data_IF_960279847223
#
_entry.id   IF_960279847223
#
_cell.length_a   1.000
_cell.length_b   1.000
_cell.length_c   1.000
_cell.angle_alpha   90.00
_cell.angle_beta   90.00
_cell.angle_gamma   90.00
#
_symmetry.space_group_name_H-M   'P 1'
#
loop_
_entity.id
_entity.type
_entity.pdbx_description
1 polymer ?
#
# COMPACT_ATOMS: atom_id res chain seq x y z
N UNK A 1 -4.95 -15.43 3.77
CA UNK A 1 -4.68 -16.35 3.00
C UNK A 1 -4.90 -18.00 3.78
N UNK A 2 -4.18 -17.62 4.92
CA UNK A 2 -4.24 -18.59 5.94
C UNK A 2 -4.99 -18.87 6.97
N UNK A 3 -5.75 -18.60 7.17
CA UNK A 3 -7.08 -18.75 7.44
C UNK A 3 -7.77 -17.40 8.71
N UNK A 4 -6.90 -16.55 8.96
CA UNK A 4 -7.34 -15.57 9.79
C UNK A 4 -9.07 -14.80 9.40
N UNK A 5 -9.46 -14.92 10.83
CA UNK A 5 -11.00 -14.45 10.99
C UNK A 5 -10.87 -12.79 11.13
N UNK A 6 -11.34 -12.50 10.36
CA UNK A 6 -11.91 -10.87 11.32
C UNK A 6 -13.71 -10.98 12.09
N UNK A 7 -13.19 -10.36 12.99
CA UNK A 7 -14.14 -10.41 14.33
C UNK A 7 -14.06 -8.66 14.87
N UNK A 8 -15.69 -8.75 15.19
CA UNK A 8 -15.82 -6.92 16.34
C UNK A 8 -15.36 -7.81 17.49
N UNK A 9 -15.92 -6.87 18.41
CA UNK A 9 -15.05 -6.68 19.81
C UNK A 9 -16.08 -7.70 20.67
N UNK A 10 -17.62 -8.29 20.33
CA UNK A 10 -17.94 -9.27 20.88
C UNK A 10 -17.76 -10.42 20.30
N UNK A 11 -16.95 -10.53 19.36
CA UNK A 11 -16.48 -11.77 19.04
C UNK A 11 -17.31 -12.65 17.65
N UNK A 12 -18.11 -12.09 17.48
CA UNK A 12 -18.72 -12.27 15.93
C UNK A 12 -17.82 -12.14 14.84
N UNK A 13 -18.08 -13.15 13.90
CA UNK A 13 -17.45 -12.77 12.40
C UNK A 13 -18.38 -12.58 11.72
N UNK A 14 -18.33 -10.91 10.70
CA UNK A 14 -19.09 -10.69 10.17
C UNK A 14 -18.89 -10.78 8.66
N UNK A 15 -17.65 -10.95 7.91
CA UNK A 15 -16.92 -11.23 6.29
C UNK A 15 -18.15 -12.34 6.25
N UNK A 16 -18.47 -13.46 6.26
CA UNK A 16 -20.12 -13.73 5.75
C UNK A 16 -21.26 -12.99 5.20
N UNK A 17 -21.40 -11.93 6.15
CA UNK A 17 -22.35 -11.12 5.70
C UNK A 17 -21.91 -10.45 4.95
N UNK A 18 -21.34 -9.56 3.99
CA UNK A 18 -20.45 -8.83 3.17
C UNK A 18 -20.02 -9.76 1.91
N UNK A 19 -19.56 -11.00 1.82
CA UNK A 19 -18.75 -11.79 0.88
C UNK A 19 -18.96 -13.14 0.91
N UNK A 20 -19.46 -13.85 0.15
CA UNK A 20 -19.33 -15.00 0.36
C UNK A 20 -18.38 -16.12 0.29
N UNK A 21 -17.01 -15.29 -0.05
CA UNK A 21 -15.51 -15.82 -0.02
C UNK A 21 -15.13 -14.98 1.48
N UNK A 22 -15.83 -14.46 2.10
CA UNK A 22 -15.88 -14.48 3.67
C UNK A 22 -14.31 -13.12 3.71
N UNK A 23 -13.54 -13.73 4.41
CA UNK A 23 -12.04 -12.78 4.65
C UNK A 23 -11.14 -13.45 3.43
N UNK A 24 -11.31 -14.15 2.58
CA UNK A 24 -11.12 -14.49 1.63
C UNK A 24 -11.42 -13.15 -0.10
N UNK A 25 -12.39 -12.81 0.31
CA UNK A 25 -12.83 -11.72 -0.52
C UNK A 25 -11.67 -10.90 -1.16
N UNK A 26 -11.40 -10.13 -2.54
CA UNK A 26 -10.67 -9.03 -2.45
C UNK A 26 -10.27 -8.08 -1.70
N UNK A 27 -9.34 -7.49 -1.31
CA UNK A 27 -8.98 -6.73 -0.30
C UNK A 27 -9.37 -5.56 -0.31
N UNK A 28 -10.35 -4.46 -1.53
CA UNK A 28 -10.81 -3.79 -1.40
C UNK A 28 -12.05 -3.98 -1.01
N UNK A 29 -13.36 -5.06 -1.17
CA UNK A 29 -14.42 -5.90 -0.07
C UNK A 29 -13.92 -5.43 1.11
N UNK A 30 -13.10 -6.34 1.32
CA UNK A 30 -12.62 -6.73 2.66
C UNK A 30 -12.15 -5.61 3.72
N UNK A 31 -11.81 -3.99 2.81
CA UNK A 31 -11.13 -3.06 3.40
C UNK A 31 -13.05 -2.50 3.87
N UNK A 32 -13.82 -2.18 2.88
CA UNK A 32 -14.67 -1.67 2.94
C UNK A 32 -15.90 -2.22 4.01
N UNK A 33 -15.47 -3.82 3.87
CA UNK A 33 -16.36 -4.55 5.12
C UNK A 33 -16.14 -3.70 6.42
N UNK A 34 -14.73 -3.71 6.85
CA UNK A 34 -14.29 -3.43 7.92
C UNK A 34 -14.90 -1.90 8.46
N UNK A 35 -14.47 -1.25 7.30
CA UNK A 35 -15.35 0.75 7.72
C UNK A 35 -16.52 0.56 7.64
N UNK A 36 -17.14 -0.03 7.05
CA UNK A 36 -18.94 -0.38 7.44
C UNK A 36 -19.48 -0.81 8.81
N UNK A 37 -18.47 -1.85 8.95
CA UNK A 37 -19.18 -2.40 11.01
C UNK A 37 -18.05 -1.11 11.82
N UNK A 38 -16.59 -0.37 11.43
CA UNK A 38 -16.66 0.20 12.53
C UNK A 38 -17.47 1.47 12.68
N UNK A 39 -18.48 1.95 10.97
CA UNK A 39 -19.04 3.33 11.27
C UNK A 39 -20.28 2.89 11.94
N UNK A 40 -20.94 1.81 11.15
CA UNK A 40 -21.89 1.83 11.87
C UNK A 40 -22.25 0.56 12.91
N UNK A 41 -21.02 0.47 13.97
CA UNK A 41 -21.05 0.35 15.48
C UNK A 41 -20.53 1.33 16.70
N UNK A 42 -19.42 2.42 15.74
CA UNK A 42 -19.26 3.15 16.64
C UNK A 42 -17.64 2.87 17.00
N UNK A 43 -17.43 1.86 16.25
CA UNK A 43 -16.00 1.24 16.84
C UNK A 43 -14.63 1.75 16.26
N UNK A 44 -13.42 1.59 17.22
CA UNK A 44 -12.45 2.12 16.74
C UNK A 44 -11.33 1.36 15.93
N UNK A 45 -11.59 0.07 16.02
CA UNK A 45 -11.06 -0.86 14.92
C UNK A 45 -12.00 -2.57 15.09
N UNK A 46 -11.63 -3.03 14.65
CA UNK A 46 -12.33 -4.59 14.54
C UNK A 46 -10.88 -5.88 14.78
N UNK A 47 -11.02 -6.88 14.74
CA UNK A 47 -10.00 -7.84 15.57
C UNK A 47 -9.49 -8.57 14.53
N UNK A 48 -8.55 -8.80 14.08
CA UNK A 48 -8.06 -10.48 13.42
C UNK A 48 -7.42 -11.32 14.25
N UNK A 49 -8.20 -12.24 14.42
CA UNK A 49 -8.31 -13.67 14.99
C UNK A 49 -6.93 -14.90 14.10
N UNK A 50 -6.18 -15.47 14.57
CA UNK A 50 -5.97 -16.55 13.68
C UNK A 50 -5.60 -17.36 15.08
N UNK A 51 -5.33 -17.26 16.45
CA UNK A 51 -5.06 -17.57 17.10
C UNK A 51 -5.41 -19.61 17.22
N UNK A 52 -6.42 -19.58 16.55
CA UNK A 52 -6.95 -21.06 16.07
C UNK A 52 -5.99 -22.07 15.62
N UNK A 53 -5.09 -21.34 14.97
CA UNK A 53 -4.19 -22.24 14.03
C UNK A 53 -3.08 -22.98 15.16
N UNK A 54 -2.60 -22.10 16.41
CA UNK A 54 -1.98 -22.80 17.06
C UNK A 54 -0.53 -22.38 17.47
N UNK A 55 -0.01 -22.24 19.08
CA UNK A 55 1.24 -21.58 18.31
C UNK A 55 2.32 -21.63 17.44
N UNK A 56 2.84 -23.53 17.21
CA UNK A 56 3.69 -23.64 16.79
C UNK A 56 3.53 -23.00 15.33
N UNK A 57 2.51 -23.20 14.67
CA UNK A 57 1.89 -22.93 12.95
C UNK A 57 2.85 -21.25 13.05
N UNK A 58 1.84 -20.00 14.41
CA UNK A 58 1.95 -18.80 14.03
C UNK A 58 3.46 -18.82 14.29
N UNK A 59 3.95 -19.03 14.85
CA UNK A 59 5.56 -18.62 15.39
C UNK A 59 6.27 -19.23 14.10
N UNK A 60 6.35 -20.11 13.18
CA UNK A 60 7.02 -20.75 11.98
C UNK A 60 6.13 -20.29 10.81
N UNK A 61 5.25 -19.36 10.61
CA UNK A 61 4.43 -18.89 9.26
C UNK A 61 4.84 -17.46 9.49
N UNK A 62 4.69 -17.00 10.79
CA UNK A 62 4.60 -15.44 10.62
C UNK A 62 5.51 -14.85 11.73
N UNK A 63 6.68 -15.49 12.08
CA UNK A 63 7.94 -15.11 12.78
C UNK A 63 8.04 -13.96 12.92
N UNK A 64 7.64 -12.28 11.81
CA UNK A 64 7.66 -11.48 12.11
C UNK A 64 6.80 -10.81 12.57
N UNK A 65 5.64 -10.93 12.56
CA UNK A 65 4.69 -10.66 12.72
C UNK A 65 4.09 -10.90 13.82
N UNK A 66 4.54 -12.01 13.91
CA UNK A 66 4.79 -12.36 15.61
C UNK A 66 5.40 -11.58 16.73
N UNK A 67 6.91 -11.66 16.79
CA UNK A 67 7.64 -10.38 17.28
C UNK A 67 7.15 -9.33 17.42
N UNK A 68 6.57 -8.50 16.54
CA UNK A 68 6.51 -6.94 16.23
C UNK A 68 4.98 -7.05 17.22
N UNK A 69 4.16 -8.11 16.76
CA UNK A 69 2.99 -7.95 17.85
C UNK A 69 3.29 -7.92 19.79
N UNK A 70 4.18 -8.85 19.82
CA UNK A 70 4.67 -9.24 21.07
C UNK A 70 4.81 -7.80 21.52
N UNK A 71 5.78 -7.50 21.15
CA UNK A 71 6.76 -5.95 21.20
C UNK A 71 5.50 -5.03 21.67
N UNK A 72 4.24 -5.06 21.22
CA UNK A 72 3.00 -4.11 21.26
C UNK A 72 2.30 -4.66 22.68
N UNK A 73 2.93 -5.81 23.77
CA UNK A 73 2.02 -6.58 24.09
C UNK A 73 1.30 -7.45 23.84
N UNK A 74 1.13 -7.88 22.52
CA UNK A 74 0.12 -8.47 21.57
C UNK A 74 0.78 -9.92 21.38
N UNK A 75 0.17 -11.12 22.49
CA UNK A 75 0.51 -12.50 22.01
C UNK A 75 -0.69 -13.06 20.96
N UNK A 76 -0.17 -12.89 19.66
CA UNK A 76 -1.15 -13.27 18.73
C UNK A 76 -1.93 -14.84 18.70
N UNK A 77 -0.69 -16.21 19.46
CA UNK A 77 -1.07 -17.12 19.93
C UNK A 77 -2.35 -17.33 20.66
N UNK A 78 -2.46 -15.87 21.67
CA UNK A 78 -3.63 -16.27 22.39
C UNK A 78 -4.69 -15.06 22.40
N UNK A 79 -4.53 -13.94 22.08
CA UNK A 79 -5.31 -12.83 21.42
C UNK A 79 -5.61 -12.46 19.71
N UNK A 80 -6.46 -11.70 19.43
CA UNK A 80 -6.47 -11.28 17.98
C UNK A 80 -5.98 -9.81 18.22
N UNK A 81 -5.50 -9.84 16.59
CA UNK A 81 -4.74 -7.84 16.46
C UNK A 81 -6.38 -6.96 16.19
N UNK A 82 -5.68 -6.34 16.56
CA UNK A 82 -6.83 -4.95 16.46
C UNK A 82 -6.32 -4.64 15.45
N UNK A 83 -7.00 -4.23 14.16
CA UNK A 83 -7.17 -4.18 12.91
C UNK A 83 -7.77 -2.50 12.39
N UNK A 84 -7.24 -1.62 11.35
CA UNK A 84 -8.11 -1.03 10.74
C UNK A 84 -7.86 -0.46 8.90
N UNK A 85 -9.06 -0.77 8.17
CA UNK A 85 -8.38 0.21 7.18
C UNK A 85 -7.15 0.95 6.78
N UNK A 86 -5.94 1.05 5.99
CA UNK A 86 -5.37 2.08 5.76
C UNK A 86 -5.06 2.40 4.30
N UNK A 87 -4.21 3.52 4.23
CA UNK A 87 -4.00 3.33 2.66
C UNK A 87 -2.99 2.52 2.48
N UNK A 88 -2.28 2.39 1.15
CA UNK A 88 -1.76 0.98 1.37
C UNK A 88 -0.98 0.95 -0.34
N UNK A 89 -1.90 0.84 -1.36
CA UNK A 89 -0.83 1.13 -2.65
C UNK A 89 -1.75 2.28 -3.41
N UNK A 90 -0.92 3.30 -4.06
CA UNK A 90 -1.54 3.96 -5.32
C UNK A 90 -1.37 3.23 -6.86
N UNK A 91 -2.87 2.91 -7.16
CA UNK A 91 -3.20 3.39 -8.41
C UNK A 91 -2.98 3.51 -9.44
N UNK A 92 -2.68 5.18 -9.21
CA UNK A 92 -2.78 6.01 -10.04
C UNK A 92 -1.03 6.32 -10.07
N UNK A 93 -1.00 7.59 -10.49
CA UNK A 93 0.63 8.13 -11.23
C UNK A 93 0.76 8.76 -12.18
N UNK A 94 1.68 8.90 -12.41
CA UNK A 94 2.60 9.28 -14.18
C UNK A 94 2.42 8.53 -15.11
N UNK A 95 1.59 8.98 -15.88
CA UNK A 95 1.03 8.12 -17.23
C UNK A 95 2.82 7.48 -17.72
N UNK A 96 2.65 6.27 -18.26
CA UNK A 96 3.36 5.45 -19.04
C UNK A 96 3.66 4.39 -19.98
N UNK A 97 4.14 4.26 -20.81
CA UNK A 97 3.81 3.38 -21.72
C UNK A 97 4.81 2.10 -21.50
N UNK A 98 4.74 0.95 -21.96
CA UNK A 98 5.21 0.07 -21.79
C UNK A 98 7.23 -0.13 -21.49
N UNK A 99 7.47 0.69 -21.99
CA UNK A 99 9.07 0.82 -21.87
C UNK A 99 9.20 2.51 -20.62
N UNK A 100 8.18 2.76 -19.56
CA UNK A 100 8.29 3.45 -18.96
C UNK A 100 8.36 4.95 -19.46
N UNK A 101 8.02 5.18 -20.32
CA UNK A 101 8.69 6.49 -20.63
C UNK A 101 6.93 7.37 -20.51
N UNK A 102 7.09 8.77 -19.97
CA UNK A 102 6.30 9.81 -19.88
C UNK A 102 5.77 10.35 -21.16
N UNK A 103 5.07 11.37 -20.79
CA UNK A 103 4.86 12.47 -22.01
C UNK A 103 6.02 13.57 -22.20
N UNK A 104 6.22 13.87 -20.87
CA UNK A 104 7.69 14.66 -20.97
C UNK A 104 9.20 13.99 -21.94
N UNK A 105 9.64 14.51 -22.81
CA UNK A 105 10.56 13.98 -23.29
C UNK A 105 11.70 13.59 -22.62
N UNK A 106 12.38 12.09 -22.50
CA UNK A 106 13.37 11.84 -21.43
C UNK A 106 13.19 11.78 -20.40
N UNK A 107 12.04 11.80 -19.87
CA UNK A 107 11.79 11.48 -18.69
C UNK A 107 10.97 9.94 -18.29
N UNK A 108 11.36 9.22 -17.44
CA UNK A 108 10.86 7.86 -17.64
C UNK A 108 10.54 7.52 -15.69
N UNK A 109 9.74 6.58 -16.34
CA UNK A 109 8.94 6.62 -14.49
C UNK A 109 8.37 5.09 -14.52
N UNK A 110 8.77 4.32 -13.05
CA UNK A 110 8.56 2.73 -13.12
C UNK A 110 7.79 2.66 -11.60
N UNK A 111 7.48 1.68 -11.52
CA UNK A 111 7.21 0.93 -10.09
C UNK A 111 5.78 1.88 -9.43
N UNK A 112 5.57 2.02 -7.93
CA UNK A 112 4.96 2.58 -7.74
C UNK A 112 3.99 3.96 -7.79
N UNK A 113 5.31 5.03 -8.16
CA UNK A 113 5.13 6.40 -9.00
C UNK A 113 4.23 5.98 -10.59
N UNK A 114 4.17 4.85 -11.12
CA UNK A 114 3.83 5.18 -12.48
C UNK A 114 2.53 4.79 -12.96
N UNK A 115 1.44 5.16 -13.71
CA UNK A 115 0.59 4.89 -13.61
C UNK A 115 0.24 3.94 -15.01
N UNK A 116 0.83 2.79 -15.09
CA UNK A 116 0.89 1.48 -16.43
C UNK A 116 -0.75 1.21 -16.63
N UNK A 117 -1.45 1.27 -16.41
CA UNK A 117 -2.54 0.83 -16.17
C UNK A 117 -2.88 -0.53 -15.35
N UNK A 118 -1.96 -1.38 -15.54
CA UNK A 118 -2.44 -2.75 -14.83
C UNK A 118 -2.54 -3.14 -13.76
N UNK A 119 -2.83 -1.84 -12.93
CA UNK A 119 -3.61 -2.15 -11.33
C UNK A 119 -5.13 -2.17 -11.11
N UNK A 120 -5.64 -0.94 -12.25
CA UNK A 120 -6.64 -0.01 -12.27
C UNK A 120 -6.97 0.32 -11.00
N UNK A 121 -8.29 0.08 -10.44
CA UNK A 121 -8.62 0.89 -9.12
C UNK A 121 -8.18 -0.04 -7.97
N UNK A 122 -7.44 -1.52 -8.30
CA UNK A 122 -7.45 -2.35 -6.89
C UNK A 122 -5.99 -3.13 -7.45
N UNK A 123 -4.78 -2.70 -6.92
CA UNK A 123 -3.89 -3.72 -7.25
C UNK A 123 -3.89 -5.14 -6.33
N UNK A 124 -3.58 -5.75 -7.47
CA UNK A 124 -3.55 -7.37 -6.76
C UNK A 124 -2.48 -7.84 -6.52
N UNK A 125 -2.36 -8.44 -4.99
CA UNK A 125 -1.25 -8.84 -4.52
C UNK A 125 0.22 -9.38 -5.25
N UNK A 126 1.25 -9.29 -4.58
CA UNK A 126 2.56 -9.44 -5.36
C UNK A 126 2.90 -8.37 -6.60
N UNK A 127 1.80 -7.94 -7.92
CA UNK A 127 2.26 -7.53 -8.92
C UNK A 127 3.09 -6.47 -8.81
N UNK A 128 3.29 -5.26 -7.84
CA UNK A 128 3.74 -4.42 -7.67
C UNK A 128 5.48 -4.61 -7.89
N UNK A 129 5.70 -5.25 -7.13
CA UNK A 129 7.08 -6.02 -7.37
C UNK A 129 7.49 -6.52 -8.43
N UNK A 130 6.87 -7.10 -9.42
CA UNK A 130 7.10 -7.42 -10.56
C UNK A 130 6.69 -6.48 -11.61
N UNK A 131 6.13 -5.77 -11.25
CA UNK A 131 5.76 -4.18 -12.16
C UNK A 131 7.37 -3.42 -12.14
N UNK A 132 7.21 -2.71 -10.90
CA UNK A 132 9.14 -2.57 -10.48
C UNK A 132 10.22 -2.92 -11.63
N UNK A 133 9.81 -4.21 -11.38
CA UNK A 133 11.25 -4.96 -12.32
C UNK A 133 11.35 -4.92 -13.51
N UNK A 134 10.07 -4.97 -13.95
CA UNK A 134 9.63 -5.52 -15.50
C UNK A 134 9.83 -3.93 -16.17
N UNK A 135 9.37 -3.03 -15.58
CA UNK A 135 9.15 -1.61 -16.34
C UNK A 135 10.75 -0.93 -16.03
N UNK A 136 11.39 -0.85 -14.85
CA UNK A 136 12.32 -1.00 -14.79
C UNK A 136 14.03 -1.31 -15.79
N UNK A 137 13.12 -2.51 -16.21
CA UNK A 137 14.22 -2.89 -17.04
C UNK A 137 13.98 -2.46 -18.25
N UNK A 138 12.74 -2.17 -18.81
CA UNK A 138 12.31 -1.99 -20.32
C UNK A 138 12.96 -0.30 -20.20
N UNK A 139 12.95 0.18 -19.34
CA UNK A 139 12.76 1.87 -18.83
C UNK A 139 14.49 1.96 -19.56
N UNK A 140 15.40 0.97 -18.97
CA UNK A 140 16.63 0.63 -19.05
C UNK A 140 16.86 0.32 -20.67
N UNK A 141 16.57 -0.79 -21.11
CA UNK A 141 17.07 -0.85 -22.65
C UNK A 141 16.35 0.32 -23.20
N UNK A 142 15.42 1.04 -23.15
CA UNK A 142 14.90 2.05 -24.30
C UNK A 142 16.14 3.48 -24.15
N UNK A 143 16.52 3.41 -22.64
CA UNK A 143 17.31 4.14 -23.05
C UNK A 143 19.02 3.81 -23.72
N UNK A 144 19.08 2.88 -22.93
CA UNK A 144 20.78 2.07 -24.02
C UNK A 144 20.48 2.18 -25.29
N UNK A 145 19.24 1.88 -26.09
CA UNK A 145 18.89 1.66 -27.39
C UNK A 145 19.30 3.18 -27.92
N UNK A 146 18.97 4.33 -26.83
CA UNK A 146 19.28 6.05 -27.59
C UNK A 146 20.62 6.56 -27.35
N UNK A 147 21.41 5.75 -28.35
CA UNK A 147 22.94 6.53 -28.84
C UNK A 147 22.82 7.57 -28.96
N UNK A 148 23.80 8.36 -27.94
CA UNK A 148 23.99 9.71 -28.82
C UNK A 148 23.13 10.92 -27.70
N UNK A 149 22.76 11.31 -26.27
CA UNK A 149 22.15 11.35 -26.22
C UNK A 149 22.77 12.88 -25.55
N UNK A 150 22.82 14.17 -26.62
CA UNK A 150 23.61 15.23 -26.15
C UNK A 150 22.63 15.93 -25.18
N UNK A 151 23.80 16.35 -23.70
CA UNK A 151 22.99 16.61 -22.84
C UNK A 151 22.94 18.14 -23.11
N UNK A 152 21.81 18.81 -22.74
CA UNK A 152 21.87 20.15 -23.00
C UNK A 152 22.42 20.96 -21.80
N UNK A 153 22.81 21.99 -21.80
CA UNK A 153 23.92 22.90 -20.32
C UNK A 153 22.63 22.99 -19.63
N UNK A 154 22.72 22.66 -18.40
CA UNK A 154 21.54 23.06 -17.37
C UNK A 154 21.71 24.36 -17.21
N UNK A 155 20.32 25.29 -16.75
CA UNK A 155 20.79 26.57 -16.73
C UNK A 155 21.24 26.79 -15.13
N UNK A 156 22.03 27.51 -14.51
CA UNK A 156 21.86 27.63 -12.96
C UNK A 156 20.72 27.81 -12.01
N UNK A 157 20.60 26.94 -11.11
CA UNK A 157 19.41 26.96 -10.46
C UNK A 157 19.39 28.74 -10.10
N UNK A 158 18.26 29.12 -10.51
CA UNK A 158 17.50 30.35 -9.69
C UNK A 158 16.93 30.13 -8.53
N UNK A 159 17.09 31.37 -7.06
CA UNK A 159 17.21 31.08 -5.89
C UNK A 159 15.78 32.05 -6.10
N UNK A 160 15.56 32.94 -6.79
CA UNK A 160 14.79 34.69 -7.00
C UNK A 160 13.51 34.15 -6.92
N UNK A 161 13.14 32.94 -7.14
CA UNK A 161 11.69 32.27 -6.70
C UNK A 161 11.60 31.26 -5.61
N UNK A 162 12.54 31.06 -4.92
CA UNK A 162 11.91 30.65 -3.82
C UNK A 162 11.68 31.41 -2.99
N UNK A 163 10.76 31.07 -1.90
CA UNK A 163 10.18 31.76 -1.17
C UNK A 163 10.62 31.19 -0.07
N UNK A 164 11.52 31.34 1.31
CA UNK A 164 11.50 30.75 2.71
C UNK A 164 9.67 30.50 3.34
N UNK A 165 9.46 29.00 3.40
CA UNK A 165 8.13 28.85 4.20
C UNK A 165 8.55 29.54 5.85
N UNK A 166 7.99 30.99 5.87
CA UNK A 166 7.56 31.52 7.02
C UNK A 166 6.35 30.98 7.85
N UNK A 167 6.32 30.14 7.48
CA UNK A 167 4.95 29.49 7.98
C UNK A 167 4.71 28.16 8.27
N UNK A 168 5.84 27.36 9.22
CA UNK A 168 6.10 25.87 9.91
C UNK A 168 4.42 25.56 10.05
N UNK A 169 4.43 26.46 11.07
CA UNK A 169 2.51 26.00 10.94
C UNK A 169 1.20 25.51 10.08
N UNK A 170 1.50 26.26 8.80
CA UNK A 170 0.56 25.90 7.87
C UNK A 170 1.07 24.93 7.09
N UNK A 171 2.21 24.19 7.46
CA UNK A 171 2.98 23.08 6.80
C UNK A 171 2.62 21.98 8.12
N UNK A 172 2.16 22.48 8.54
CA UNK A 172 2.23 21.27 10.02
C UNK A 172 1.02 21.21 9.69
N UNK A 173 0.28 21.83 9.73
CA UNK A 173 -1.31 21.82 9.71
C UNK A 173 -1.87 21.06 8.22
N UNK A 174 -1.40 21.26 7.09
CA UNK A 174 -1.15 20.44 5.77
C UNK A 174 -0.99 19.12 5.81
N UNK A 175 -0.20 18.91 6.41
CA UNK A 175 0.40 17.03 7.35
C UNK A 175 -0.76 16.17 8.28
N UNK A 176 -1.07 17.81 9.06
CA UNK A 176 -2.37 17.10 9.27
C UNK A 176 -3.28 16.70 9.46
N UNK A 177 -3.93 17.24 8.35
CA UNK A 177 -4.65 17.01 7.18
C UNK A 177 -5.15 16.05 5.99
N UNK A 178 -3.42 15.04 5.91
CA UNK A 178 -3.12 14.42 4.77
C UNK A 178 -3.69 13.23 5.48
#
# INVERSE_FOLDING_TARGET
GEGGILRLQDGTRFMPEHDDRAELAPRDIVARAIDFEMKKRGLDCVFLDISHKGEAFIRNHFPNIYARCLELGIDITQAPIPVVPAAHYTCGGVVSDLNGRTDVAGLYVAGEASCTGLHGANRLASNSLLECLVFAEAAVNDILAKKNLTLPLLPLWDESRVTDADEEVVISHNWDEL
#
